data_IF_780984878364
#
_entry.id   IF_780984878364
#
_cell.length_a   1.000
_cell.length_b   1.000
_cell.length_c   1.000
_cell.angle_alpha   90.00
_cell.angle_beta   90.00
_cell.angle_gamma   90.00
#
_symmetry.space_group_name_H-M   'P 1'
#
loop_
_entity.id
_entity.type
_entity.pdbx_description
1 polymer ?
#
# COMPACT_ATOMS: atom_id res chain seq x y z
N UNK A 1 -1.31 3.89 -17.17
CA UNK A 1 0.06 3.81 -16.47
C UNK A 1 -0.43 1.97 -16.35
N UNK A 2 0.35 1.33 -16.40
CA UNK A 2 0.51 -0.34 -15.61
C UNK A 2 -0.14 0.07 -13.97
N UNK A 3 -0.50 -1.17 -13.47
CA UNK A 3 -0.38 -1.22 -12.36
C UNK A 3 -0.49 -2.57 -11.62
N UNK A 4 0.06 -2.77 -10.69
CA UNK A 4 -0.37 -4.13 -10.33
C UNK A 4 -1.04 -3.97 -8.54
N UNK A 5 -1.01 -5.62 -7.88
CA UNK A 5 -1.37 -5.33 -6.73
C UNK A 5 -0.27 -4.97 -5.61
N UNK A 6 -0.15 -4.70 -4.74
CA UNK A 6 1.01 -4.41 -4.05
C UNK A 6 1.75 -6.01 -3.32
N UNK A 7 0.67 -6.61 -3.21
CA UNK A 7 1.43 -8.25 -2.96
C UNK A 7 2.01 -9.11 -3.63
N UNK A 8 2.22 -8.26 -4.80
CA UNK A 8 3.25 -8.60 -6.31
C UNK A 8 4.81 -8.41 -5.60
N UNK A 9 4.83 -7.19 -4.67
CA UNK A 9 6.16 -7.30 -3.87
C UNK A 9 6.31 -7.70 -2.77
N UNK A 10 6.09 -8.52 -2.64
CA UNK A 10 6.43 -10.20 -1.47
C UNK A 10 7.67 -10.56 -1.36
N UNK A 11 8.27 -10.73 -2.27
CA UNK A 11 9.65 -11.31 -2.61
C UNK A 11 10.56 -10.49 -3.13
N UNK A 12 10.23 -8.97 -3.15
CA UNK A 12 10.93 -8.34 -3.95
C UNK A 12 11.69 -7.24 -3.07
N UNK A 13 11.57 -7.83 -1.34
CA UNK A 13 12.56 -6.84 -0.14
C UNK A 13 12.00 -5.88 -0.06
N UNK A 14 12.97 -5.11 -0.12
CA UNK A 14 12.90 -3.36 0.62
C UNK A 14 12.58 -2.44 -0.68
N UNK A 15 11.46 -1.99 -0.44
CA UNK A 15 11.16 -0.82 -1.34
C UNK A 15 11.04 0.39 -0.85
N UNK A 16 10.96 1.38 -1.86
CA UNK A 16 10.62 2.96 -1.89
C UNK A 16 8.97 3.45 -1.81
N UNK A 17 8.61 3.93 -0.86
CA UNK A 17 7.33 4.44 -0.82
C UNK A 17 7.51 6.18 -1.49
N UNK A 18 6.73 6.71 -2.64
CA UNK A 18 7.18 8.14 -2.77
C UNK A 18 6.01 8.58 -3.06
N UNK A 19 5.11 7.83 -3.28
CA UNK A 19 3.55 8.70 -3.01
C UNK A 19 2.45 7.47 -2.82
N UNK A 20 1.45 8.48 -2.31
CA UNK A 20 0.18 7.42 -2.06
C UNK A 20 -0.80 8.08 -1.90
N UNK A 21 -1.84 7.58 -2.72
CA UNK A 21 -3.21 8.23 -2.91
C UNK A 21 -4.69 7.41 -2.15
N UNK A 22 -5.64 7.73 -1.59
CA UNK A 22 -6.81 7.17 -1.61
C UNK A 22 -7.50 7.59 -2.59
N UNK A 23 -8.46 5.93 -2.79
CA UNK A 23 -9.14 6.18 -3.99
C UNK A 23 -10.13 5.09 -3.29
N UNK A 24 -11.63 5.48 -4.24
CA UNK A 24 -12.66 4.98 -3.51
C UNK A 24 -13.07 4.18 -5.04
N UNK A 25 -13.17 2.78 -5.20
CA UNK A 25 -13.51 1.83 -5.76
C UNK A 25 -15.11 1.48 -5.81
N UNK A 26 -15.69 1.45 -6.91
CA UNK A 26 -17.33 0.72 -6.60
C UNK A 26 -17.30 -0.67 -7.57
N UNK A 27 -17.34 -1.50 -6.46
CA UNK A 27 -17.36 -3.00 -6.68
C UNK A 27 -19.40 -3.80 -6.44
N UNK A 28 -19.61 -3.45 -7.75
CA UNK A 28 -21.57 -4.28 -7.61
C UNK A 28 -22.04 -2.58 -6.72
N UNK A 29 -22.39 -3.07 -5.62
CA UNK A 29 -23.26 -1.95 -5.13
C UNK A 29 -22.61 -1.11 -3.46
N UNK A 30 -21.28 -2.16 -3.40
CA UNK A 30 -19.87 -1.77 -2.46
C UNK A 30 -18.88 -0.39 -2.92
N UNK A 31 -18.67 0.16 -2.09
CA UNK A 31 -17.62 0.93 -2.20
C UNK A 31 -16.51 0.34 -1.74
N UNK A 32 -15.21 0.20 -1.89
CA UNK A 32 -13.98 -0.29 -1.39
C UNK A 32 -12.86 1.01 -1.63
N UNK A 33 -12.48 1.23 -0.58
CA UNK A 33 -11.20 2.43 -0.32
C UNK A 33 -10.26 1.64 -0.54
N UNK A 34 -9.21 2.03 -1.35
CA UNK A 34 -8.64 1.09 -2.08
C UNK A 34 -7.03 2.96 -1.84
N UNK A 35 -5.77 2.05 -1.69
CA UNK A 35 -4.70 3.21 -2.15
C UNK A 35 -3.88 2.60 -2.94
N UNK A 36 -3.63 4.00 -3.58
CA UNK A 36 -2.47 3.60 -4.94
C UNK A 36 -1.60 3.92 -4.21
N UNK A 37 -0.44 3.34 -4.37
CA UNK A 37 1.05 3.45 -3.42
C UNK A 37 2.34 3.51 -4.75
N UNK A 38 3.17 4.95 -4.96
CA UNK A 38 4.32 5.02 -6.02
C UNK A 38 5.34 4.40 -5.40
N UNK A 39 6.20 3.84 -5.96
CA UNK A 39 7.32 3.39 -5.56
C UNK A 39 8.23 4.22 -6.61
N UNK A 40 9.40 4.70 -6.19
CA UNK A 40 10.99 4.89 -6.40
C UNK A 40 11.64 3.94 -7.30
N UNK A 41 11.57 2.98 -6.98
CA UNK A 41 11.73 1.63 -7.57
C UNK A 41 10.66 1.13 -8.94
N UNK A 42 11.50 0.61 -9.82
CA UNK A 42 10.52 0.12 -11.02
C UNK A 42 10.45 -1.41 -10.88
N UNK A 43 9.28 -2.48 -10.78
CA UNK A 43 9.58 -3.57 -10.56
C UNK A 43 8.52 -4.36 -12.31
N UNK A 44 9.55 -4.82 -13.00
CA UNK A 44 8.60 -5.52 -14.50
C UNK A 44 7.98 -4.40 -14.83
N UNK A 45 8.68 -2.97 -14.95
CA UNK A 45 8.49 -1.94 -15.54
C UNK A 45 6.62 -0.95 -14.90
N UNK A 46 6.73 -1.49 -13.57
CA UNK A 46 5.43 -0.78 -12.69
C UNK A 46 6.10 -0.16 -11.50
N UNK A 47 5.52 1.24 -11.71
CA UNK A 47 5.73 1.88 -10.25
C UNK A 47 4.40 2.03 -9.11
N UNK A 48 3.39 1.48 -10.28
CA UNK A 48 2.06 2.23 -9.25
C UNK A 48 1.53 0.28 -8.81
N UNK A 49 1.00 0.66 -7.50
CA UNK A 49 0.99 -0.60 -6.60
C UNK A 49 -0.41 -0.59 -5.93
N UNK A 50 -1.58 -1.06 -5.84
CA UNK A 50 -2.63 -0.82 -5.15
C UNK A 50 -3.13 -1.98 -4.73
N UNK A 51 -3.72 -1.74 -3.06
CA UNK A 51 -4.12 -2.35 -2.46
C UNK A 51 -5.29 -1.95 -1.39
N UNK A 52 -6.41 -3.25 -1.08
CA UNK A 52 -7.21 -2.60 -0.11
C UNK A 52 -7.19 -3.42 0.90
N UNK A 53 -6.28 -3.90 1.35
CA UNK A 53 -5.89 -4.41 3.01
C UNK A 53 -6.16 -3.36 4.19
N UNK A 54 -6.76 -3.73 4.62
CA UNK A 54 -7.43 -2.53 5.39
C UNK A 54 -6.26 -2.19 6.77
N UNK A 55 -5.45 -3.02 7.32
CA UNK A 55 -4.26 -2.66 7.94
C UNK A 55 -3.59 -1.70 7.45
N UNK A 56 -3.15 -2.14 5.67
CA UNK A 56 -2.48 -0.86 5.12
C UNK A 56 -2.75 0.18 4.94
N UNK A 57 -3.70 0.27 4.42
CA UNK A 57 -4.94 1.69 4.51
C UNK A 57 -4.73 2.58 5.24
N UNK A 58 -5.07 1.80 6.77
CA UNK A 58 -5.09 2.51 7.76
C UNK A 58 -3.85 3.40 7.97
N UNK A 59 -2.73 2.81 7.67
CA UNK A 59 -0.94 3.29 7.85
C UNK A 59 -1.22 4.61 6.99
N UNK A 60 -1.80 5.05 6.07
CA UNK A 60 -2.06 5.83 5.32
C UNK A 60 -3.15 6.78 5.43
N UNK A 61 -4.33 6.28 5.50
CA UNK A 61 -5.63 7.15 5.70
C UNK A 61 -6.26 6.47 7.14
N UNK A 62 -6.93 7.85 7.42
CA UNK A 62 -8.14 7.30 8.84
C UNK A 62 -9.59 8.06 8.45
N UNK A 63 -10.35 7.47 8.48
CA UNK A 63 -11.39 7.67 7.70
C UNK A 63 -11.25 8.57 6.44
N UNK A 64 -10.85 8.33 5.64
CA UNK A 64 -10.57 8.92 4.35
C UNK A 64 -9.47 9.97 4.47
N UNK A 65 -9.28 10.52 5.46
CA UNK A 65 -8.13 11.85 5.76
C UNK A 65 -7.11 11.16 5.91
N UNK A 66 -5.48 12.09 5.82
CA UNK A 66 -4.30 11.53 5.27
C UNK A 66 -3.65 11.19 6.66
N UNK A 67 -3.05 10.65 7.39
CA UNK A 67 -2.24 10.33 8.55
C UNK A 67 -1.25 11.16 8.51
N UNK A 68 -0.12 11.20 9.62
CA UNK A 68 0.92 12.44 9.86
C UNK A 68 1.66 11.63 8.45
N UNK A 69 1.97 10.07 8.73
CA UNK A 69 2.93 9.46 7.58
C UNK A 69 2.51 9.74 6.18
N UNK A 70 1.30 9.74 5.58
CA UNK A 70 0.57 10.47 4.26
C UNK A 70 0.93 11.41 4.32
N UNK A 71 0.74 12.71 5.13
CA UNK A 71 1.47 14.02 4.71
C UNK A 71 2.77 13.86 5.20
N UNK A 72 3.49 13.71 5.32
CA UNK A 72 5.26 13.79 5.41
C UNK A 72 5.40 12.70 4.03
N UNK A 73 5.17 11.81 3.57
CA UNK A 73 5.26 11.20 2.08
C UNK A 73 4.71 12.41 1.01
N UNK A 74 3.55 13.40 1.16
CA UNK A 74 3.17 14.61 0.45
C UNK A 74 4.14 15.17 0.55
N UNK A 75 5.08 15.80 1.18
CA UNK A 75 5.98 16.71 1.42
C UNK A 75 7.25 15.89 0.77
N UNK A 76 7.50 15.18 0.41
CA UNK A 76 8.18 14.97 -0.07
C UNK A 76 9.39 13.15 0.80
N UNK A 77 8.81 13.47 1.91
CA UNK A 77 9.49 12.14 2.57
C UNK A 77 9.34 10.77 1.81
N UNK A 78 10.51 10.84 1.76
CA UNK A 78 10.36 9.00 1.15
C UNK A 78 10.45 7.79 2.46
N UNK A 79 9.34 6.81 2.26
CA UNK A 79 9.18 5.49 3.40
C UNK A 79 9.56 4.39 2.71
N UNK A 80 10.92 3.48 3.68
CA UNK A 80 11.71 2.44 2.64
C UNK A 80 10.50 1.35 4.02
N UNK A 81 10.17 0.12 3.15
CA UNK A 81 9.61 -0.73 3.67
C UNK A 81 9.63 -1.40 2.89
N UNK A 82 9.21 -2.93 3.65
CA UNK A 82 9.14 -4.59 2.69
C UNK A 82 7.59 -4.98 3.41
N UNK A 83 7.74 -5.99 1.91
CA UNK A 83 6.09 -6.36 2.96
C UNK A 83 6.55 -7.61 3.51
N UNK A 84 5.68 -7.96 5.05
CA UNK A 84 5.56 -9.24 5.83
C UNK A 84 4.42 -9.76 5.86
N UNK A 85 4.66 -11.08 5.77
CA UNK A 85 3.40 -12.34 5.81
C UNK A 85 3.08 -12.71 7.23
N UNK A 86 1.65 -12.71 7.92
CA UNK A 86 1.47 -12.31 9.06
C UNK A 86 0.44 -13.73 9.29
N UNK A 87 0.73 -14.35 10.19
CA UNK A 87 -0.82 -15.98 10.18
C UNK A 87 -1.15 -15.35 11.04
N UNK A 88 -2.93 -15.28 11.51
CA UNK A 88 -3.81 -14.60 12.12
C UNK A 88 -4.03 -16.35 12.11
N UNK A 89 -4.96 -16.05 14.37
CA UNK A 89 -5.17 -16.98 14.92
C UNK A 89 -6.32 -18.16 14.53
N UNK A 90 -7.08 -17.90 13.01
CA UNK A 90 -7.61 -18.68 12.30
C UNK A 90 -7.03 -19.49 11.41
N UNK A 91 -5.60 -19.24 11.25
CA UNK A 91 -4.84 -19.63 10.34
C UNK A 91 -4.76 -19.51 9.13
N UNK A 92 -5.26 -18.55 8.40
CA UNK A 92 -5.08 -16.97 7.28
C UNK A 92 -4.24 -16.75 7.66
N UNK A 93 -3.46 -16.33 6.45
CA UNK A 93 -2.28 -15.71 6.17
C UNK A 93 -2.54 -14.42 5.23
N UNK A 94 -2.12 -13.33 5.97
CA UNK A 94 -2.17 -12.03 5.30
C UNK A 94 -1.36 -11.35 5.04
N UNK A 95 -0.87 -10.27 4.64
CA UNK A 95 0.46 -9.24 4.60
C UNK A 95 0.47 -8.18 5.08
N UNK A 96 1.40 -7.52 5.60
CA UNK A 96 1.14 -6.02 5.68
C UNK A 96 2.82 -5.73 5.17
N UNK A 97 2.69 -4.29 5.53
CA UNK A 97 4.26 -3.37 5.51
C UNK A 97 4.58 -3.10 6.61
N UNK A 98 6.16 -3.39 6.77
CA UNK A 98 6.82 -2.82 7.67
C UNK A 98 7.56 -2.10 7.66
N UNK A 99 8.11 -0.67 8.17
CA UNK A 99 9.44 -0.26 7.90
C UNK A 99 10.70 -0.92 8.05
N UNK A 100 11.20 -0.55 7.26
CA UNK A 100 12.80 -0.77 7.08
C UNK A 100 13.74 -0.23 7.56
#
# INVERSE_FOLDING_TARGET
>A
MAEASLSKLDDKGVFTIVKVENVERKVGKEMITEINIETEEEFDGIKNFYTSRKMIVAKFYDNGKPTILSQDIQKGKKYRVKIITQKFGNGKEDYDIAKS
#
